data_IF_544965780558
#
_entry.id   IF_544965780558
#
_cell.length_a   1.000
_cell.length_b   1.000
_cell.length_c   1.000
_cell.angle_alpha   90.00
_cell.angle_beta   90.00
_cell.angle_gamma   90.00
#
_symmetry.space_group_name_H-M   'P 1'
#
loop_
_entity.id
_entity.type
_entity.pdbx_description
1 polymer ?
#
# COMPACT_ATOMS: atom_id res chain seq x y z
N UNK A 1 -16.68 -113.73 60.50
CA UNK A 1 -16.18 -113.09 61.93
C UNK A 1 -16.31 -111.75 62.07
N UNK A 2 -17.48 -110.97 62.38
CA UNK A 2 -17.09 -109.19 62.87
C UNK A 2 -16.40 -108.18 61.98
N UNK A 3 -17.31 -107.04 61.90
CA UNK A 3 -17.83 -106.20 62.08
C UNK A 3 -18.28 -104.90 61.02
N UNK A 4 -19.36 -104.85 60.62
CA UNK A 4 -20.10 -103.68 61.11
C UNK A 4 -19.36 -102.25 61.49
N UNK A 5 -19.80 -101.35 60.24
CA UNK A 5 -20.37 -100.12 60.61
C UNK A 5 -20.06 -98.95 59.35
N UNK A 6 -21.18 -99.02 58.33
CA UNK A 6 -22.10 -97.48 58.98
C UNK A 6 -21.44 -96.31 58.41
N UNK A 7 -21.61 -95.31 57.58
CA UNK A 7 -23.29 -94.86 56.21
C UNK A 7 -22.42 -93.65 55.91
N UNK A 8 -23.20 -93.47 54.51
CA UNK A 8 -23.31 -92.59 53.93
C UNK A 8 -22.53 -91.14 52.99
N UNK A 9 -22.81 -91.38 51.71
CA UNK A 9 -22.07 -90.49 50.67
C UNK A 9 -22.61 -90.31 49.51
N UNK A 10 -23.66 -90.17 49.63
CA UNK A 10 -23.87 -89.64 48.38
C UNK A 10 -23.79 -89.73 46.97
N UNK A 11 -24.88 -90.77 46.04
CA UNK A 11 -25.11 -90.89 44.54
C UNK A 11 -24.40 -90.08 43.79
N UNK A 12 -23.30 -90.40 42.73
CA UNK A 12 -22.91 -90.47 40.74
C UNK A 12 -23.94 -91.11 40.70
N UNK A 13 -24.51 -90.90 40.06
CA UNK A 13 -25.22 -91.64 39.07
C UNK A 13 -25.06 -90.91 37.23
N UNK A 14 -24.29 -91.26 36.88
CA UNK A 14 -24.17 -91.34 34.90
C UNK A 14 -25.51 -90.91 34.59
N UNK A 15 -26.22 -89.69 34.19
CA UNK A 15 -26.48 -90.03 32.69
C UNK A 15 -26.80 -89.18 31.82
N UNK A 16 -26.00 -89.91 30.57
CA UNK A 16 -25.58 -89.47 29.41
C UNK A 16 -26.74 -88.54 28.48
N UNK A 17 -26.53 -87.08 28.00
CA UNK A 17 -26.99 -86.96 27.19
C UNK A 17 -27.75 -85.86 27.26
N UNK A 18 -26.92 -84.50 26.88
CA UNK A 18 -27.85 -83.56 25.84
C UNK A 18 -26.85 -82.10 26.04
N UNK A 19 -26.35 -81.73 24.35
CA UNK A 19 -25.34 -80.60 24.46
C UNK A 19 -26.03 -79.55 25.06
N UNK A 20 -25.03 -79.04 25.46
CA UNK A 20 -25.18 -77.48 25.69
C UNK A 20 -23.78 -76.63 25.29
N UNK A 21 -23.65 -76.86 24.44
CA UNK A 21 -22.11 -75.77 23.80
C UNK A 21 -23.02 -74.33 24.25
N UNK A 22 -22.71 -73.97 25.22
CA UNK A 22 -22.72 -72.24 25.66
C UNK A 22 -21.42 -71.96 25.43
N UNK A 23 -20.80 -72.27 24.53
CA UNK A 23 -19.15 -71.34 24.21
C UNK A 23 -19.21 -70.76 23.27
N UNK A 24 -20.86 -70.10 22.75
CA UNK A 24 -21.07 -68.99 22.33
C UNK A 24 -22.34 -68.19 23.02
N UNK A 25 -22.08 -66.62 23.12
CA UNK A 25 -21.61 -65.37 22.39
C UNK A 25 -20.92 -64.29 23.36
N UNK A 26 -20.59 -64.27 24.47
CA UNK A 26 -20.60 -63.15 25.45
C UNK A 26 -19.37 -62.39 25.29
N UNK A 27 -18.65 -62.57 24.12
CA UNK A 27 -17.95 -61.64 23.30
C UNK A 27 -18.10 -60.26 22.37
N UNK A 28 -19.09 -60.45 22.15
CA UNK A 28 -20.11 -59.20 20.86
C UNK A 28 -20.07 -57.65 21.50
N UNK A 29 -20.29 -57.88 22.76
CA UNK A 29 -20.73 -56.67 23.37
C UNK A 29 -19.66 -55.97 23.91
N UNK A 30 -18.85 -56.90 24.68
CA UNK A 30 -17.94 -56.34 25.40
C UNK A 30 -17.07 -55.93 24.43
N UNK A 31 -16.48 -57.03 23.22
CA UNK A 31 -15.21 -55.81 22.53
C UNK A 31 -16.07 -54.44 21.60
N UNK A 32 -17.51 -54.46 21.46
CA UNK A 32 -18.35 -53.18 21.13
C UNK A 32 -18.07 -52.05 22.19
N UNK A 33 -17.94 -52.53 23.30
CA UNK A 33 -17.27 -51.31 24.37
C UNK A 33 -17.07 -50.70 24.32
N UNK A 34 -15.47 -51.78 24.31
CA UNK A 34 -14.04 -51.65 24.45
C UNK A 34 -13.33 -50.54 22.95
N UNK A 35 -14.40 -51.01 21.91
CA UNK A 35 -13.82 -50.75 20.66
C UNK A 35 -14.84 -49.02 21.17
N UNK A 36 -15.47 -49.05 21.82
CA UNK A 36 -16.33 -47.35 21.95
C UNK A 36 -15.44 -46.85 23.17
N UNK A 37 -14.78 -47.30 24.52
CA UNK A 37 -13.93 -46.67 24.89
C UNK A 37 -12.66 -46.22 24.31
N UNK A 38 -12.07 -46.97 23.42
CA UNK A 38 -10.76 -46.56 22.56
C UNK A 38 -11.24 -45.60 21.66
N UNK A 39 -12.30 -45.52 21.28
CA UNK A 39 -12.28 -44.48 20.26
C UNK A 39 -12.92 -43.21 21.03
N UNK A 40 -13.76 -43.19 22.10
CA UNK A 40 -13.87 -42.04 22.88
C UNK A 40 -12.45 -41.69 23.74
N UNK A 41 -11.49 -42.15 24.22
CA UNK A 41 -10.43 -41.73 24.47
C UNK A 41 -9.25 -41.49 23.34
N UNK A 42 -9.49 -42.05 22.26
CA UNK A 42 -8.78 -41.32 21.07
C UNK A 42 -9.25 -39.82 20.73
N UNK A 43 -10.74 -39.44 20.71
CA UNK A 43 -11.59 -38.37 20.24
C UNK A 43 -11.01 -37.43 21.90
N UNK A 44 -10.75 -37.46 22.57
CA UNK A 44 -11.01 -36.72 23.89
C UNK A 44 -9.12 -36.19 23.63
N UNK A 45 -8.25 -37.05 23.43
CA UNK A 45 -6.59 -36.61 23.22
C UNK A 45 -6.87 -35.80 21.92
N UNK A 46 -7.40 -36.33 20.94
CA UNK A 46 -7.32 -35.25 19.79
C UNK A 46 -8.24 -34.06 19.83
N UNK A 47 -8.99 -33.93 20.85
CA UNK A 47 -9.82 -32.22 21.12
C UNK A 47 -9.41 -31.94 22.07
N UNK A 48 -8.54 -32.64 23.08
CA UNK A 48 -7.29 -31.66 24.01
C UNK A 48 -6.38 -31.19 23.44
N UNK A 49 -5.61 -31.86 22.18
CA UNK A 49 -4.26 -31.18 21.42
C UNK A 49 -4.79 -30.03 20.42
N UNK A 50 -6.22 -30.09 19.92
CA UNK A 50 -6.99 -28.61 19.04
C UNK A 50 -7.22 -27.80 19.82
N UNK A 51 -7.37 -27.48 21.94
CA UNK A 51 -7.60 -26.78 22.70
C UNK A 51 -6.03 -26.07 22.92
N UNK A 52 -4.65 -26.94 23.03
CA UNK A 52 -4.30 -26.54 23.70
C UNK A 52 -3.25 -25.51 22.51
N UNK A 53 -3.34 -25.91 20.89
CA UNK A 53 -3.00 -25.06 19.84
C UNK A 53 -3.77 -23.86 19.57
N UNK A 54 -5.13 -23.61 20.12
CA UNK A 54 -5.90 -23.05 20.02
C UNK A 54 -5.60 -22.28 21.28
N UNK A 55 -5.10 -22.19 22.27
CA UNK A 55 -5.12 -21.47 23.54
C UNK A 55 -3.71 -20.85 23.10
N UNK A 56 -2.37 -22.08 22.53
CA UNK A 56 -1.09 -20.90 22.06
C UNK A 56 -1.49 -20.36 21.23
N UNK A 57 -1.92 -20.15 19.94
CA UNK A 57 -2.77 -19.15 18.92
C UNK A 57 -3.11 -18.23 19.84
N UNK A 58 -3.98 -18.26 20.51
CA UNK A 58 -4.52 -16.99 21.16
C UNK A 58 -3.98 -16.13 22.01
N UNK A 59 -2.70 -16.87 22.71
CA UNK A 59 -1.73 -16.20 23.55
C UNK A 59 -1.05 -15.02 22.65
N UNK A 60 -0.40 -15.62 21.76
CA UNK A 60 0.13 -14.97 20.38
C UNK A 60 -0.47 -14.15 19.93
N UNK A 61 -1.62 -13.97 19.64
CA UNK A 61 -2.03 -12.93 18.95
C UNK A 61 -2.32 -11.69 20.27
N UNK A 62 -2.67 -11.99 21.42
CA UNK A 62 -2.90 -11.54 22.23
C UNK A 62 -1.78 -10.85 22.97
N UNK A 63 -0.66 -10.96 22.57
CA UNK A 63 0.63 -10.22 22.50
C UNK A 63 0.98 -9.22 21.39
N UNK A 64 0.52 -9.60 19.93
CA UNK A 64 0.81 -9.05 19.10
C UNK A 64 -0.28 -7.93 19.26
N UNK A 65 -1.24 -7.87 19.60
CA UNK A 65 -2.54 -6.80 20.01
C UNK A 65 -1.82 -5.75 20.58
N UNK A 66 -1.50 -6.25 21.77
CA UNK A 66 -0.76 -5.19 22.62
C UNK A 66 0.59 -4.81 21.95
N UNK A 67 1.30 -5.46 21.30
CA UNK A 67 2.19 -4.93 20.76
C UNK A 67 2.11 -3.96 19.45
N UNK A 68 0.77 -3.87 19.07
CA UNK A 68 0.23 -3.20 18.03
C UNK A 68 -0.64 -1.50 18.42
N UNK A 69 -1.23 -1.92 19.75
CA UNK A 69 -1.57 -0.92 20.90
C UNK A 69 -0.12 0.19 21.06
N UNK A 70 0.16 -0.25 21.46
CA UNK A 70 1.64 0.50 22.16
C UNK A 70 2.14 0.75 20.72
N UNK A 71 2.20 0.64 19.46
CA UNK A 71 3.01 1.55 18.24
C UNK A 71 2.00 1.90 17.81
N UNK A 72 0.70 2.05 18.31
CA UNK A 72 -0.31 3.32 17.56
C UNK A 72 -0.25 4.14 18.73
N UNK A 73 -0.43 3.92 19.81
CA UNK A 73 0.08 5.21 20.70
C UNK A 73 1.48 5.68 20.53
N UNK A 74 2.53 5.32 20.44
CA UNK A 74 3.62 6.15 20.15
C UNK A 74 3.44 7.04 18.28
N UNK A 75 2.66 6.51 17.75
CA UNK A 75 2.48 7.39 16.62
C UNK A 75 1.27 8.11 16.89
N UNK A 76 0.71 8.48 17.41
CA UNK A 76 -0.41 9.04 18.32
C UNK A 76 0.57 10.37 19.13
N UNK A 77 1.19 10.18 19.61
CA UNK A 77 1.99 11.44 20.14
C UNK A 77 2.74 11.75 18.95
N UNK A 78 3.87 11.18 18.42
CA UNK A 78 4.47 11.94 17.51
C UNK A 78 3.69 12.80 16.74
N UNK A 79 2.19 12.82 16.14
CA UNK A 79 1.26 13.19 15.05
C UNK A 79 1.25 14.59 16.43
N UNK A 80 0.94 14.44 17.18
CA UNK A 80 0.87 15.67 18.08
C UNK A 80 1.72 16.00 18.31
N UNK A 81 2.93 15.48 18.73
CA UNK A 81 4.19 16.47 18.05
C UNK A 81 4.11 17.27 17.02
N UNK A 82 4.37 16.38 15.57
CA UNK A 82 4.17 17.37 14.41
C UNK A 82 3.29 18.25 14.30
N UNK A 83 2.05 18.57 14.82
CA UNK A 83 1.21 19.12 14.86
C UNK A 83 1.51 20.63 15.48
N UNK A 84 1.68 20.08 16.62
CA UNK A 84 2.02 21.80 17.62
C UNK A 84 3.21 22.37 16.54
N UNK A 85 4.07 21.44 16.08
CA UNK A 85 5.43 22.03 15.33
C UNK A 85 5.33 23.03 14.01
N UNK A 86 3.67 22.43 13.80
CA UNK A 86 3.18 23.01 12.06
C UNK A 86 2.27 23.90 12.71
N UNK A 87 1.99 24.24 13.67
CA UNK A 87 0.97 25.38 14.63
C UNK A 87 2.36 26.24 14.89
N UNK A 88 3.51 25.83 15.36
CA UNK A 88 4.32 26.92 16.03
C UNK A 88 4.79 27.43 14.41
N UNK A 89 5.13 26.79 13.48
CA UNK A 89 5.62 27.20 11.92
C UNK A 89 4.84 29.04 11.41
N UNK A 90 2.83 28.14 11.43
CA UNK A 90 1.91 29.19 11.23
C UNK A 90 2.43 30.36 11.90
N UNK A 91 2.19 29.97 13.19
CA UNK A 91 2.22 31.53 14.12
C UNK A 91 3.44 32.31 14.12
N UNK A 92 4.58 31.48 13.63
CA UNK A 92 5.85 32.63 13.04
C UNK A 92 6.01 32.82 11.91
N UNK A 93 5.46 32.15 10.65
CA UNK A 93 5.28 33.20 9.13
C UNK A 93 4.50 34.24 9.70
N UNK A 94 3.26 34.08 10.13
CA UNK A 94 2.24 35.03 10.42
C UNK A 94 2.75 36.37 11.12
N UNK A 95 3.82 36.29 12.04
CA UNK A 95 4.41 37.36 12.37
C UNK A 95 5.70 37.97 11.75
N UNK A 96 5.97 37.24 11.03
CA UNK A 96 7.06 37.72 10.06
C UNK A 96 6.53 38.15 8.74
N UNK A 97 4.99 37.73 8.70
CA UNK A 97 4.40 38.39 7.31
C UNK A 97 3.98 39.89 7.84
N UNK A 98 3.67 40.16 8.78
CA UNK A 98 3.13 41.48 9.88
C UNK A 98 4.33 42.02 9.31
N UNK A 99 5.49 41.79 10.53
CA UNK A 99 6.87 42.40 10.37
C UNK A 99 7.02 43.20 8.95
N UNK A 100 7.29 42.30 7.89
CA UNK A 100 7.50 42.77 6.63
C UNK A 100 6.54 43.67 6.27
N UNK A 101 5.31 43.50 6.47
CA UNK A 101 4.31 44.77 5.88
C UNK A 101 4.39 46.11 6.52
N UNK A 102 4.76 45.82 7.81
CA UNK A 102 5.12 47.57 8.76
C UNK A 102 6.21 47.61 7.96
N UNK A 103 7.24 46.84 7.95
CA UNK A 103 8.07 47.50 7.35
C UNK A 103 7.82 48.29 5.91
N UNK A 104 7.10 48.01 4.95
CA UNK A 104 7.02 48.04 3.59
C UNK A 104 6.26 49.38 3.31
N UNK A 105 5.27 49.70 4.41
CA UNK A 105 4.52 51.11 5.36
C UNK A 105 5.18 51.98 6.12
N UNK A 106 6.74 51.78 6.81
CA UNK A 106 7.47 52.77 6.93
C UNK A 106 8.68 53.41 5.98
N UNK A 107 8.99 52.35 5.12
CA UNK A 107 9.73 52.70 4.00
C UNK A 107 9.19 53.71 2.80
N UNK A 108 7.34 54.19 3.01
CA UNK A 108 7.34 55.28 2.31
C UNK A 108 7.32 56.71 2.17
N UNK A 109 7.62 56.81 3.28
CA UNK A 109 8.18 58.70 3.85
C UNK A 109 9.75 58.79 3.47
N UNK A 110 10.57 58.42 2.31
CA UNK A 110 11.46 59.29 1.88
C UNK A 110 11.38 58.98 0.28
N UNK A 111 12.05 60.53 -0.33
CA UNK A 111 11.56 60.04 -1.97
C UNK A 111 12.23 59.47 -2.84
N UNK A 112 11.63 58.63 -3.39
CA UNK A 112 11.55 58.38 -4.75
C UNK A 112 10.60 57.94 -5.75
N UNK A 113 9.68 58.38 -6.69
CA UNK A 113 8.92 57.69 -8.02
C UNK A 113 7.86 56.65 -7.77
N UNK A 114 6.74 56.71 -8.07
CA UNK A 114 5.90 55.67 -8.00
C UNK A 114 6.00 54.78 -9.21
N UNK A 115 7.03 53.64 -8.49
CA UNK A 115 6.88 52.16 -9.52
C UNK A 115 5.72 51.86 -9.17
N UNK A 116 4.58 51.42 -10.07
CA UNK A 116 3.39 51.03 -10.32
C UNK A 116 3.54 49.51 -9.69
N UNK A 117 3.67 49.01 -8.69
CA UNK A 117 3.95 47.65 -8.06
C UNK A 117 2.40 47.20 -8.05
N UNK A 118 1.09 47.08 -8.57
CA UNK A 118 0.25 46.51 -8.49
C UNK A 118 0.48 44.97 -8.82
N UNK A 119 1.95 44.58 -9.09
CA UNK A 119 2.15 42.92 -9.26
C UNK A 119 2.02 42.18 -8.03
N UNK A 120 1.21 41.67 -7.66
CA UNK A 120 0.81 40.61 -6.43
C UNK A 120 2.41 39.61 -6.82
N UNK A 121 3.18 39.34 -5.77
CA UNK A 121 4.23 38.17 -5.77
C UNK A 121 3.35 36.90 -6.34
N UNK A 122 3.42 36.85 -7.62
CA UNK A 122 2.84 35.18 -8.44
C UNK A 122 3.37 34.30 -7.97
N UNK A 123 2.38 33.67 -6.95
CA UNK A 123 2.29 32.65 -6.20
C UNK A 123 3.93 31.86 -6.23
N UNK A 124 3.81 31.86 -4.86
CA UNK A 124 5.41 30.64 -4.41
C UNK A 124 4.98 29.62 -5.16
N UNK A 125 3.84 28.82 -5.01
CA UNK A 125 2.99 27.47 -5.51
C UNK A 125 2.28 27.37 -7.16
N UNK A 126 2.47 28.42 -7.81
CA UNK A 126 2.18 28.55 -8.94
C UNK A 126 2.74 28.85 -10.46
N UNK A 127 2.65 27.81 -11.59
CA UNK A 127 3.66 28.23 -12.70
C UNK A 127 3.60 29.65 -13.55
N UNK A 128 5.19 29.67 -13.48
CA UNK A 128 5.37 30.82 -13.96
C UNK A 128 4.63 31.54 -15.13
N UNK A 129 4.05 32.75 -15.40
CA UNK A 129 2.97 32.90 -16.57
C UNK A 129 3.83 34.04 -17.75
N UNK A 130 4.78 34.78 -17.10
CA UNK A 130 5.49 35.51 -18.16
C UNK A 130 7.09 35.36 -17.76
N UNK A 131 8.38 35.77 -18.74
CA UNK A 131 9.61 36.11 -18.35
C UNK A 131 9.86 36.97 -16.99
N UNK A 132 8.69 37.84 -16.55
CA UNK A 132 9.06 38.42 -15.40
C UNK A 132 8.66 38.00 -14.05
N UNK A 133 7.86 37.15 -14.11
CA UNK A 133 7.60 35.74 -12.96
C UNK A 133 8.83 34.71 -13.35
N UNK A 134 9.54 34.62 -14.59
CA UNK A 134 10.61 33.55 -14.25
C UNK A 134 11.70 34.67 -13.60
N UNK A 135 11.90 35.96 -13.92
CA UNK A 135 13.09 36.50 -13.23
C UNK A 135 13.02 37.00 -11.66
N UNK A 136 11.61 36.66 -11.22
CA UNK A 136 11.41 37.08 -9.83
C UNK A 136 11.63 35.41 -9.15
N UNK A 137 11.68 34.34 -9.34
CA UNK A 137 11.77 32.98 -9.10
C UNK A 137 13.53 32.85 -9.64
N UNK A 138 14.44 33.47 -10.37
CA UNK A 138 15.89 33.57 -10.21
C UNK A 138 16.38 33.14 -11.30
N UNK A 139 15.47 33.27 -12.86
CA UNK A 139 15.79 33.17 -14.46
C UNK A 139 17.02 34.25 -14.36
N UNK A 140 18.02 34.27 -14.77
CA UNK A 140 18.63 34.95 -15.58
C UNK A 140 19.06 34.84 -16.97
N UNK A 141 19.31 33.93 -17.35
CA UNK A 141 19.80 33.48 -18.25
C UNK A 141 18.64 33.45 -19.46
N UNK A 142 18.94 34.49 -20.67
CA UNK A 142 18.14 33.97 -22.05
C UNK A 142 18.01 33.10 -22.45
N UNK A 143 16.88 32.99 -22.99
CA UNK A 143 16.60 31.28 -23.55
C UNK A 143 15.02 31.45 -24.00
N UNK A 144 14.75 29.92 -24.33
CA UNK A 144 12.81 29.49 -24.63
C UNK A 144 12.63 28.97 -23.10
N UNK A 145 11.43 29.82 -22.95
CA UNK A 145 11.04 29.28 -21.28
C UNK A 145 9.36 28.69 -21.78
N UNK A 146 9.15 27.77 -20.62
CA UNK A 146 7.88 27.22 -21.09
C UNK A 146 7.03 27.72 -19.70
N UNK A 147 5.81 28.96 -20.35
CA UNK A 147 5.07 29.39 -19.51
C UNK A 147 3.59 29.14 -19.31
N UNK A 148 2.71 29.71 -18.31
CA UNK A 148 1.38 29.51 -18.46
C UNK A 148 0.43 30.50 -18.96
N UNK A 149 0.11 30.60 -20.20
CA UNK A 149 -0.28 31.02 -21.11
C UNK A 149 -1.85 31.50 -20.26
N UNK A 150 -2.87 31.97 -21.19
CA UNK A 150 -4.17 32.35 -20.36
C UNK A 150 -5.21 30.89 -20.28
N UNK A 151 -4.83 29.83 -21.12
CA UNK A 151 -5.31 28.57 -21.35
C UNK A 151 -4.50 27.54 -21.46
N UNK A 152 -3.10 27.86 -21.96
CA UNK A 152 -2.89 26.56 -22.44
C UNK A 152 -0.92 27.01 -22.10
N UNK A 153 0.05 25.94 -22.18
CA UNK A 153 1.41 26.59 -21.96
C UNK A 153 2.03 26.80 -23.03
N UNK A 154 2.61 28.12 -23.05
CA UNK A 154 3.52 29.12 -24.28
C UNK A 154 4.97 28.45 -24.22
N UNK A 155 5.71 28.17 -25.33
CA UNK A 155 6.54 29.02 -25.28
C UNK A 155 7.41 30.20 -25.37
N UNK A 156 7.86 30.87 -24.80
CA UNK A 156 8.41 32.06 -24.83
C UNK A 156 9.83 32.32 -24.71
N UNK A 157 10.35 33.18 -25.64
CA UNK A 157 11.92 33.32 -25.39
C UNK A 157 11.85 34.54 -25.00
N UNK A 158 12.60 34.62 -23.56
CA UNK A 158 13.13 35.79 -22.35
C UNK A 158 14.35 35.99 -22.78
N UNK A 159 14.48 37.13 -22.66
CA UNK A 159 15.81 38.13 -22.79
C UNK A 159 15.94 38.92 -21.71
N UNK A 160 16.60 38.20 -20.57
CA UNK A 160 16.82 38.88 -19.68
C UNK A 160 18.07 39.96 -19.83
N UNK A 161 18.63 40.08 -20.89
CA UNK A 161 19.30 41.34 -20.98
C UNK A 161 18.74 42.75 -21.08
N UNK A 162 17.20 42.97 -21.17
CA UNK A 162 16.31 44.18 -21.38
C UNK A 162 15.97 44.29 -20.56
N UNK A 163 15.30 45.02 -20.50
CA UNK A 163 14.14 45.62 -19.03
C UNK A 163 12.90 44.99 -19.45
N UNK A 164 11.96 44.82 -18.27
CA UNK A 164 11.27 44.21 -18.26
C UNK A 164 10.42 45.02 -19.46
N UNK A 165 9.62 46.78 -19.41
CA UNK A 165 9.37 47.27 -20.29
C UNK A 165 9.84 47.33 -21.50
N UNK A 166 11.22 46.68 -21.77
CA UNK A 166 11.63 46.97 -23.04
C UNK A 166 11.04 45.96 -24.57
N UNK A 167 10.67 46.23 -25.36
CA UNK A 167 10.76 45.30 -26.67
C UNK A 167 11.30 44.47 -27.23
N UNK A 168 10.75 43.00 -26.97
CA UNK A 168 11.64 41.84 -26.65
C UNK A 168 12.18 41.38 -25.85
N UNK A 169 11.93 41.76 -24.16
CA UNK A 169 12.20 41.17 -23.04
C UNK A 169 11.29 39.72 -23.45
N UNK A 170 10.58 39.78 -23.59
CA UNK A 170 9.58 39.00 -23.90
C UNK A 170 9.18 38.62 -25.30
N UNK A 171 9.66 37.58 -25.76
CA UNK A 171 8.87 37.20 -27.53
C UNK A 171 7.87 36.01 -26.85
N UNK A 172 6.57 35.95 -27.80
CA UNK A 172 6.30 34.90 -28.03
C UNK A 172 6.52 34.24 -29.19
N UNK A 173 6.81 32.48 -28.86
CA UNK A 173 7.46 31.75 -29.90
C UNK A 173 6.42 30.82 -31.12
N UNK A 174 5.45 30.40 -29.80
CA UNK A 174 4.31 29.27 -30.37
C UNK A 174 3.81 28.77 -28.52
N UNK A 175 2.94 27.92 -28.83
CA UNK A 175 2.48 26.73 -28.04
C UNK A 175 3.06 25.52 -27.72
N UNK A 176 3.41 25.43 -26.53
CA UNK A 176 4.25 24.35 -26.38
C UNK A 176 3.11 23.11 -26.27
N UNK A 177 3.03 22.47 -27.57
CA UNK A 177 1.62 21.48 -28.16
C UNK A 177 1.83 20.63 -27.41
N UNK A 178 2.04 20.14 -25.99
CA UNK A 178 2.55 18.75 -25.36
C UNK A 178 1.10 17.89 -26.57
N UNK A 179 0.63 17.45 -27.43
CA UNK A 179 0.16 16.36 -28.11
C UNK A 179 0.26 15.48 -27.61
N UNK A 180 -0.22 14.59 -27.18
CA UNK A 180 -0.45 13.46 -26.47
C UNK A 180 -1.70 12.79 -28.23
N UNK A 181 -0.71 12.22 -28.79
CA UNK A 181 -1.32 11.72 -30.00
C UNK A 181 -1.43 10.05 -29.87
N UNK A 182 -2.19 9.78 -29.35
CA UNK A 182 -2.68 7.98 -29.49
C UNK A 182 -1.86 7.45 -30.50
N UNK A 183 -0.86 6.58 -29.99
CA UNK A 183 0.60 5.82 -30.08
C UNK A 183 -0.13 4.24 -30.64
N UNK A 184 -0.61 3.85 -31.85
CA UNK A 184 -1.14 2.58 -32.05
C UNK A 184 0.01 1.81 -32.18
N UNK A 185 0.68 0.48 -31.56
CA UNK A 185 1.40 -0.16 -32.08
C UNK A 185 0.97 -1.87 -32.15
N UNK A 186 1.07 -2.32 -33.13
CA UNK A 186 1.15 -3.49 -34.10
C UNK A 186 1.88 -4.29 -33.98
N UNK A 187 1.68 -5.36 -32.71
CA UNK A 187 2.32 -6.63 -32.45
C UNK A 187 2.23 -8.26 -32.82
N UNK A 188 2.82 -9.01 -33.08
CA UNK A 188 2.68 -10.14 -33.92
C UNK A 188 3.91 -10.69 -33.32
N UNK A 189 3.33 -12.30 -32.70
CA UNK A 189 3.75 -13.45 -32.63
C UNK A 189 3.94 -14.54 -33.64
N UNK A 190 4.51 -15.18 -34.18
CA UNK A 190 4.02 -16.49 -35.16
C UNK A 190 4.23 -17.76 -34.56
N UNK A 191 4.31 -17.72 -33.36
CA UNK A 191 4.38 -19.21 -33.03
C UNK A 191 3.39 -19.49 -31.57
N UNK A 192 3.48 -20.64 -31.01
CA UNK A 192 2.49 -20.78 -30.29
C UNK A 192 3.14 -20.47 -28.68
N UNK A 193 2.97 -20.03 -27.87
CA UNK A 193 3.61 -19.58 -26.56
C UNK A 193 2.68 -20.38 -25.52
N UNK A 194 3.52 -21.11 -23.82
CA UNK A 194 2.95 -21.87 -23.09
C UNK A 194 3.44 -21.43 -22.26
N UNK A 195 4.56 -20.58 -21.80
CA UNK A 195 5.20 -20.20 -20.94
C UNK A 195 4.49 -19.62 -19.81
N UNK A 196 4.28 -19.99 -18.53
CA UNK A 196 3.84 -19.22 -17.26
C UNK A 196 4.45 -18.26 -16.74
N UNK A 197 4.13 -17.13 -16.44
CA UNK A 197 4.90 -16.18 -15.48
C UNK A 197 6.04 -15.42 -16.77
N UNK A 198 6.09 -15.53 -17.73
CA UNK A 198 6.68 -15.04 -18.84
C UNK A 198 6.33 -13.94 -19.56
N UNK A 199 7.08 -12.69 -19.73
CA UNK A 199 6.58 -11.77 -20.72
C UNK A 199 6.21 -12.71 -22.08
N UNK A 200 5.42 -12.69 -22.86
CA UNK A 200 4.83 -13.08 -24.26
C UNK A 200 5.95 -12.28 -25.34
N UNK A 201 7.09 -12.53 -26.14
CA UNK A 201 7.69 -11.92 -27.25
C UNK A 201 7.30 -11.82 -28.44
N UNK A 202 7.28 -10.62 -28.93
CA UNK A 202 6.77 -10.90 -30.36
C UNK A 202 8.03 -10.59 -31.04
N UNK A 203 7.59 -11.33 -32.39
CA UNK A 203 8.59 -11.00 -33.51
C UNK A 203 8.54 -10.21 -34.63
N UNK A 204 6.99 -9.82 -34.38
CA UNK A 204 7.18 -8.37 -35.25
C UNK A 204 6.40 -7.14 -34.29
N UNK A 205 7.04 -6.08 -34.41
CA UNK A 205 6.55 -4.74 -33.73
C UNK A 205 6.70 -3.81 -34.72
N UNK A 206 5.43 -2.93 -35.07
CA UNK A 206 5.13 -1.85 -35.82
C UNK A 206 4.57 -0.70 -35.06
N UNK A 207 5.41 0.18 -35.12
CA UNK A 207 4.99 1.35 -34.50
C UNK A 207 4.06 2.30 -35.56
N UNK A 208 2.74 2.19 -35.31
CA UNK A 208 1.86 3.46 -36.34
C UNK A 208 1.10 4.72 -35.75
N UNK A 209 2.77 5.40 -35.20
CA UNK A 209 3.09 7.19 -35.13
C UNK A 209 3.32 7.51 -36.60
N UNK A 210 2.59 8.65 -36.85
CA UNK A 210 2.65 10.18 -37.71
C UNK A 210 3.91 10.50 -37.15
N UNK A 211 5.14 9.50 -37.07
CA UNK A 211 6.20 10.58 -37.05
C UNK A 211 6.43 11.80 -37.80
N UNK A 212 5.33 12.84 -37.96
CA UNK A 212 6.08 14.41 -38.30
C UNK A 212 6.78 14.88 -37.55
N UNK A 213 7.76 14.48 -37.59
CA UNK A 213 9.33 15.11 -36.80
C UNK A 213 9.71 16.00 -38.26
N UNK A 214 8.88 16.87 -38.65
CA UNK A 214 9.42 18.10 -39.53
C UNK A 214 10.58 18.69 -39.15
N UNK A 215 11.67 18.36 -39.56
CA UNK A 215 13.28 19.29 -39.67
C UNK A 215 13.03 20.18 -38.95
N UNK A 216 13.77 20.10 -38.07
CA UNK A 216 14.06 21.45 -37.04
C UNK A 216 15.47 21.24 -36.15
N UNK A 217 16.34 20.14 -36.91
CA UNK A 217 17.74 20.27 -35.99
C UNK A 217 18.38 19.78 -37.47
N UNK A 218 18.85 20.66 -38.65
CA UNK A 218 19.64 21.00 -39.83
C UNK A 218 20.28 22.39 -39.30
N UNK A 219 21.05 22.76 -38.81
CA UNK A 219 22.35 23.29 -38.63
C UNK A 219 23.46 23.10 -38.04
#
# INVERSE_FOLDING_TARGET
MARLTVFFGLMLILSCGTICSSALTTFSLEDKLQELEIRLEAKIEAKNAQLEEKNELRQDLAFKIIQLEAKNDQLEVKIGKLEAKVEQQDSLLTSLLREKNERTAAASTDSVRPIGNNQSPVAINGLPSSCGDLALIGHTLSGIYSVMGSAKMESVFCDFTKLPDDAGFQKWIGYADVKSAPVHFYVQRNSSFSDEFTPIPFQLALCMAECKFTHLWEK
#
